data_IF_085532085054
#
_entry.id   IF_085532085054
#
_cell.length_a   1.000
_cell.length_b   1.000
_cell.length_c   1.000
_cell.angle_alpha   90.00
_cell.angle_beta   90.00
_cell.angle_gamma   90.00
#
_symmetry.space_group_name_H-M   'P 1'
#
loop_
_entity.id
_entity.type
_entity.pdbx_description
1 polymer ?
#
# COMPACT_ATOMS: atom_id res chain seq x y z
N UNK A 1 -24.00 -20.52 -29.11
CA UNK A 1 -23.18 -20.65 -27.91
C UNK A 1 -21.82 -19.94 -27.45
N UNK A 2 -21.00 -19.97 -28.56
CA UNK A 2 -19.99 -19.34 -28.95
C UNK A 2 -19.70 -17.51 -28.81
N UNK A 3 -20.94 -17.30 -30.00
CA UNK A 3 -21.00 -15.66 -30.03
C UNK A 3 -22.02 -15.43 -28.15
N UNK A 4 -22.60 -16.19 -27.83
CA UNK A 4 -22.70 -15.63 -26.98
C UNK A 4 -22.11 -15.11 -25.49
N UNK A 5 -21.36 -16.52 -25.32
CA UNK A 5 -19.72 -15.89 -24.72
C UNK A 5 -18.98 -15.01 -24.95
N UNK A 6 -18.73 -14.56 -25.99
CA UNK A 6 -17.94 -13.37 -26.24
C UNK A 6 -18.70 -11.89 -26.63
N UNK A 7 -20.13 -11.84 -26.46
CA UNK A 7 -20.73 -10.98 -25.79
C UNK A 7 -21.04 -10.52 -24.65
N UNK A 8 -21.25 -11.81 -24.11
CA UNK A 8 -20.97 -11.56 -22.41
C UNK A 8 -19.45 -10.92 -22.14
N UNK A 9 -18.43 -11.30 -22.60
CA UNK A 9 -16.94 -11.01 -22.50
C UNK A 9 -17.36 -9.80 -22.56
N UNK A 10 -17.67 -8.97 -23.95
CA UNK A 10 -17.19 -7.79 -24.55
C UNK A 10 -18.45 -6.87 -23.47
N UNK A 11 -19.34 -7.53 -23.06
CA UNK A 11 -19.88 -6.31 -22.23
C UNK A 11 -19.71 -6.07 -20.54
N UNK A 12 -19.02 -6.93 -20.21
CA UNK A 12 -18.51 -7.80 -18.57
C UNK A 12 -17.03 -7.93 -18.99
N UNK A 13 -16.19 -6.71 -19.84
CA UNK A 13 -14.93 -6.76 -20.50
C UNK A 13 -14.06 -6.82 -18.74
N UNK A 14 -14.47 -5.68 -17.95
CA UNK A 14 -13.76 -5.35 -16.72
C UNK A 14 -13.22 -6.38 -15.57
N UNK A 15 -14.54 -7.51 -15.58
CA UNK A 15 -14.70 -8.97 -14.81
C UNK A 15 -14.17 -9.89 -15.43
N UNK A 16 -14.40 -9.84 -16.92
CA UNK A 16 -13.21 -11.08 -17.41
C UNK A 16 -11.59 -10.33 -17.25
N UNK A 17 -11.37 -9.55 -16.81
CA UNK A 17 -10.03 -8.92 -16.97
C UNK A 17 -9.69 -9.75 -15.46
N UNK A 18 -10.30 -9.05 -14.89
CA UNK A 18 -10.05 -9.33 -13.25
C UNK A 18 -10.01 -10.83 -13.32
N UNK A 19 -11.26 -11.79 -13.88
CA UNK A 19 -11.03 -13.09 -13.61
C UNK A 19 -9.79 -13.91 -14.61
N UNK A 20 -9.75 -13.04 -15.37
CA UNK A 20 -8.55 -13.77 -15.88
C UNK A 20 -6.96 -13.66 -15.01
N UNK A 21 -6.98 -12.55 -14.60
CA UNK A 21 -5.79 -11.65 -13.57
C UNK A 21 -5.99 -12.84 -12.53
N UNK A 22 -6.97 -13.56 -11.93
CA UNK A 22 -7.23 -14.15 -10.69
C UNK A 22 -6.62 -15.51 -10.92
N UNK A 23 -7.38 -16.00 -12.14
CA UNK A 23 -6.98 -17.34 -12.53
C UNK A 23 -5.49 -17.69 -12.70
N UNK A 24 -4.78 -16.78 -13.59
CA UNK A 24 -2.96 -16.34 -13.72
C UNK A 24 -2.35 -16.18 -12.57
N UNK A 25 -2.98 -15.65 -11.98
CA UNK A 25 -2.71 -15.43 -10.28
C UNK A 25 -2.57 -16.42 -9.15
N UNK A 26 -3.62 -17.45 -9.70
CA UNK A 26 -3.81 -18.63 -9.04
C UNK A 26 -3.15 -19.59 -9.37
N UNK A 27 -2.65 -20.05 -11.02
CA UNK A 27 -1.61 -21.14 -11.44
C UNK A 27 0.02 -20.32 -11.23
N UNK A 28 0.00 -19.25 -10.97
CA UNK A 28 1.56 -18.91 -10.51
C UNK A 28 1.72 -19.07 -9.21
N UNK A 29 0.78 -19.10 -8.20
CA UNK A 29 0.57 -19.54 -7.05
C UNK A 29 0.74 -20.95 -6.91
N UNK A 30 0.35 -21.70 -7.25
CA UNK A 30 0.45 -23.26 -7.69
C UNK A 30 1.14 -23.74 -8.06
N UNK A 31 2.10 -23.01 -9.17
CA UNK A 31 3.46 -23.92 -9.19
C UNK A 31 4.50 -23.10 -9.15
N UNK A 32 4.51 -22.23 -7.93
CA UNK A 32 5.49 -21.65 -7.29
C UNK A 32 6.70 -20.62 -8.03
N UNK A 33 6.42 -19.51 -7.50
CA UNK A 33 7.61 -18.61 -8.16
C UNK A 33 8.53 -18.75 -7.15
N UNK A 34 9.73 -19.61 -7.32
CA UNK A 34 10.75 -19.81 -6.39
C UNK A 34 10.92 -19.42 -4.78
N UNK A 35 10.70 -20.22 -3.69
CA UNK A 35 10.47 -19.73 -2.69
C UNK A 35 11.87 -19.96 -1.87
N UNK A 36 12.81 -19.26 -2.91
CA UNK A 36 14.34 -19.22 -2.40
C UNK A 36 15.07 -18.19 -2.54
N UNK A 37 14.07 -17.11 -2.95
CA UNK A 37 14.97 -15.24 -2.48
C UNK A 37 14.27 -15.52 -1.34
N UNK A 38 15.58 -14.83 -0.51
CA UNK A 38 15.70 -14.25 1.23
C UNK A 38 14.81 -13.46 1.35
N UNK A 39 13.95 -13.73 2.53
CA UNK A 39 12.97 -12.98 3.04
C UNK A 39 13.50 -11.77 3.58
N UNK A 40 13.05 -10.62 3.61
CA UNK A 40 13.39 -9.86 4.52
C UNK A 40 13.54 -9.72 5.98
N UNK A 41 13.10 -11.17 6.51
CA UNK A 41 12.93 -10.69 8.36
C UNK A 41 12.09 -9.79 8.45
N UNK A 42 10.89 -9.82 7.99
CA UNK A 42 9.85 -9.03 8.44
C UNK A 42 9.12 -9.39 9.91
N UNK A 43 9.64 -8.91 10.93
CA UNK A 43 9.17 -8.98 12.40
C UNK A 43 8.61 -8.05 13.10
N UNK A 44 7.50 -8.37 13.99
CA UNK A 44 6.72 -7.16 14.69
C UNK A 44 6.35 -7.54 16.17
N UNK A 45 6.11 -7.25 16.82
CA UNK A 45 5.64 -7.80 18.57
C UNK A 45 4.37 -7.71 18.67
N UNK A 46 3.61 -6.25 17.95
CA UNK A 46 2.34 -5.64 18.16
C UNK A 46 1.87 -5.24 17.03
N UNK A 47 0.42 -5.43 16.46
CA UNK A 47 -0.21 -4.92 15.69
C UNK A 47 0.17 -2.91 15.70
N UNK A 48 0.11 -2.91 14.66
CA UNK A 48 -0.05 -1.22 14.77
C UNK A 48 -1.71 -0.99 15.27
N UNK A 49 -1.50 -0.04 16.46
CA UNK A 49 -2.57 1.20 16.68
C UNK A 49 -2.98 2.25 16.09
N UNK A 50 -4.11 1.60 15.09
CA UNK A 50 -4.48 2.81 13.90
C UNK A 50 -5.89 3.41 14.68
N UNK A 51 -5.83 4.83 14.20
CA UNK A 51 -7.08 5.82 14.53
C UNK A 51 -7.32 6.04 13.27
N UNK A 52 -8.81 6.14 12.88
CA UNK A 52 -9.52 6.73 11.68
C UNK A 52 -9.47 7.98 12.11
N UNK A 53 -9.07 8.81 10.68
CA UNK A 53 -9.36 10.75 10.86
C UNK A 53 -10.58 11.13 10.26
N UNK A 54 -11.95 11.63 11.01
CA UNK A 54 -13.12 12.37 10.22
C UNK A 54 -12.95 12.68 9.41
N UNK A 55 -13.60 12.22 8.08
CA UNK A 55 -13.95 13.32 7.21
C UNK A 55 -14.06 14.83 7.32
N UNK A 56 -13.76 16.02 7.64
CA UNK A 56 -14.15 17.21 8.06
C UNK A 56 -15.49 17.92 7.81
N UNK A 57 -16.57 16.95 7.40
CA UNK A 57 -17.64 17.91 6.98
C UNK A 57 -18.23 18.65 7.90
N UNK A 58 -18.03 18.72 8.91
CA UNK A 58 -18.81 19.36 9.67
C UNK A 58 -18.63 21.11 9.39
N UNK A 59 -19.88 21.95 9.66
CA UNK A 59 -19.91 23.64 9.00
C UNK A 59 -19.55 23.69 7.82
N UNK A 60 -19.23 22.45 7.33
CA UNK A 60 -19.24 22.89 5.22
C UNK A 60 -20.77 23.29 4.84
N UNK A 61 -21.12 24.00 4.05
CA UNK A 61 -22.44 23.94 3.21
C UNK A 61 -22.74 22.60 2.81
N UNK A 62 -23.84 22.21 2.04
CA UNK A 62 -24.20 20.85 2.07
C UNK A 62 -23.70 19.70 0.71
N UNK A 63 -23.75 20.92 -0.21
CA UNK A 63 -23.07 20.04 -1.78
C UNK A 63 -21.84 19.76 -1.55
N UNK A 64 -20.67 20.74 -0.32
CA UNK A 64 -19.36 20.72 -0.03
C UNK A 64 -19.45 19.49 0.73
N UNK A 65 -20.13 19.21 1.39
CA UNK A 65 -19.71 17.88 2.55
C UNK A 65 -20.30 16.56 1.51
N UNK A 66 -21.04 16.72 0.89
CA UNK A 66 -21.22 15.48 -0.28
C UNK A 66 -20.15 15.53 -0.90
N UNK A 67 -19.78 16.52 -1.48
CA UNK A 67 -18.27 15.99 -2.18
C UNK A 67 -17.25 15.86 -1.61
N UNK A 68 -17.41 16.95 -0.82
CA UNK A 68 -15.94 15.85 0.35
C UNK A 68 -16.07 14.43 0.85
N UNK A 69 -17.41 14.01 1.21
CA UNK A 69 -17.43 12.76 1.54
C UNK A 69 -17.56 11.83 0.32
N UNK A 70 -17.44 11.80 -0.64
CA UNK A 70 -18.01 11.17 -2.07
C UNK A 70 -16.31 11.17 -2.41
N UNK A 71 -15.62 12.09 -2.69
CA UNK A 71 -14.42 12.38 -2.80
C UNK A 71 -13.15 12.16 -1.87
N UNK A 72 -13.62 12.28 -0.50
CA UNK A 72 -12.46 12.60 0.74
C UNK A 72 -11.88 11.27 0.43
N UNK A 73 -10.23 11.26 0.88
CA UNK A 73 -9.53 10.30 0.78
C UNK A 73 -9.54 9.75 2.65
N UNK A 74 -10.06 8.46 2.86
CA UNK A 74 -10.02 7.91 4.26
C UNK A 74 -8.42 7.94 4.80
N UNK A 75 -8.60 8.66 5.93
CA UNK A 75 -6.84 8.25 6.17
C UNK A 75 -7.46 8.30 7.84
N UNK A 76 -5.56 7.78 8.24
CA UNK A 76 -5.67 7.31 9.46
C UNK A 76 -4.04 7.93 10.44
N UNK A 77 -4.87 7.80 11.68
CA UNK A 77 -3.60 7.94 12.27
C UNK A 77 -2.70 6.89 12.90
N UNK A 78 -1.39 6.79 13.23
CA UNK A 78 -0.73 6.14 14.10
C UNK A 78 -1.13 6.29 15.41
N UNK A 79 -1.90 5.53 16.18
CA UNK A 79 -2.05 5.75 17.62
C UNK A 79 -1.06 5.89 18.68
N UNK A 80 -0.15 5.22 18.60
CA UNK A 80 1.30 4.85 19.13
C UNK A 80 2.46 4.23 18.33
N UNK A 81 3.44 4.85 18.89
CA UNK A 81 4.80 4.51 18.55
C UNK A 81 4.87 2.49 18.01
N UNK A 82 5.12 2.50 16.79
CA UNK A 82 4.89 0.98 16.62
C UNK A 82 6.11 0.73 15.81
N UNK A 83 6.82 -0.21 16.59
CA UNK A 83 8.36 -0.61 16.37
C UNK A 83 7.95 -2.13 15.85
N UNK A 84 8.85 -2.48 14.15
CA UNK A 84 8.86 -3.58 13.53
C UNK A 84 10.19 -3.84 13.22
N UNK A 85 10.85 -5.16 12.80
CA UNK A 85 11.93 -5.12 12.68
C UNK A 85 12.28 -5.26 11.00
N UNK A 86 13.35 -5.16 10.33
CA UNK A 86 13.40 -5.60 8.80
C UNK A 86 15.00 -6.01 8.90
N UNK A 87 15.71 -7.43 8.89
CA UNK A 87 16.55 -8.24 8.88
C UNK A 87 17.48 -7.80 9.93
N UNK A 88 16.73 -8.14 11.82
CA UNK A 88 17.07 -7.91 12.67
C UNK A 88 17.31 -6.24 13.22
N UNK A 89 17.09 -5.31 12.52
CA UNK A 89 17.23 -3.77 12.81
C UNK A 89 15.96 -3.64 13.15
N UNK A 90 15.60 -2.98 14.56
CA UNK A 90 14.17 -2.08 14.57
C UNK A 90 14.50 -0.77 13.67
N UNK A 91 13.17 -0.69 13.30
CA UNK A 91 12.42 0.53 12.79
C UNK A 91 11.20 1.07 13.82
N UNK A 92 11.31 1.79 13.27
CA UNK A 92 9.60 2.48 14.37
C UNK A 92 8.78 3.68 13.65
N UNK A 93 7.78 3.53 13.44
CA UNK A 93 6.60 4.86 12.74
C UNK A 93 6.35 5.16 14.24
N UNK A 94 6.64 6.59 14.28
CA UNK A 94 6.16 7.41 15.13
C UNK A 94 4.38 7.26 15.54
N UNK A 95 4.09 7.77 16.62
CA UNK A 95 3.00 8.19 16.85
C UNK A 95 2.65 9.41 16.14
N UNK A 96 1.27 9.53 15.78
CA UNK A 96 0.88 10.50 15.61
C UNK A 96 1.28 11.05 13.45
N UNK A 97 2.13 9.58 13.09
CA UNK A 97 1.73 9.31 11.59
C UNK A 97 0.77 9.04 10.95
N UNK A 98 0.24 10.00 10.05
CA UNK A 98 -0.69 9.99 9.37
C UNK A 98 -0.25 9.30 7.88
N UNK A 99 -1.24 8.27 7.35
CA UNK A 99 -1.54 7.38 6.17
C UNK A 99 -2.76 7.14 5.79
N UNK A 100 -2.94 7.01 4.10
CA UNK A 100 -4.44 7.04 3.78
C UNK A 100 -4.15 5.31 3.35
N UNK A 101 -3.52 4.46 3.84
CA UNK A 101 -3.61 3.12 3.37
C UNK A 101 -2.65 2.68 2.22
N UNK A 102 -2.83 1.98 1.87
CA UNK A 102 -1.77 1.31 0.83
C UNK A 102 -1.81 2.09 -0.59
N UNK A 103 -1.52 2.77 -1.40
CA UNK A 103 -1.84 4.23 -2.32
C UNK A 103 -1.83 2.78 -4.10
N UNK A 104 -3.52 1.99 -3.34
CA UNK A 104 -3.94 1.40 -4.44
C UNK A 104 -4.97 2.39 -5.20
N UNK A 105 -4.71 2.25 -6.49
CA UNK A 105 -5.61 3.24 -7.59
C UNK A 105 -7.33 2.65 -6.77
N UNK A 106 -8.21 3.54 -6.66
CA UNK A 106 -9.54 3.24 -5.88
C UNK A 106 -10.47 2.30 -6.80
N UNK A 107 -10.27 2.19 -7.89
CA UNK A 107 -11.39 1.10 -8.80
C UNK A 107 -10.43 -0.41 -8.09
N UNK A 108 -9.51 -0.68 -7.74
CA UNK A 108 -9.20 -1.82 -6.49
C UNK A 108 -9.37 -1.75 -5.42
N UNK A 109 -9.96 -0.95 -4.61
CA UNK A 109 -10.34 -0.55 -3.37
C UNK A 109 -11.24 -1.70 -3.02
N UNK A 110 -12.21 -2.33 -3.78
CA UNK A 110 -13.05 -3.13 -3.85
C UNK A 110 -12.58 -4.67 -3.30
N UNK A 111 -11.45 -5.13 -4.22
CA UNK A 111 -10.58 -6.39 -4.28
C UNK A 111 -9.44 -6.23 -3.16
N UNK A 112 -8.60 -4.85 -3.40
CA UNK A 112 -7.82 -5.17 -2.16
C UNK A 112 -7.79 -4.06 -1.33
N UNK A 113 -8.47 -3.99 0.07
CA UNK A 113 -8.36 -3.27 0.91
C UNK A 113 -7.01 -2.68 1.60
N UNK A 114 -7.08 -1.17 0.99
CA UNK A 114 -5.55 -0.34 1.83
C UNK A 114 -5.34 -0.63 3.58
N UNK A 115 -6.33 -1.10 4.10
CA UNK A 115 -6.55 -2.16 5.41
C UNK A 115 -6.25 -3.00 5.58
N UNK A 116 -6.20 -3.87 4.21
CA UNK A 116 -6.38 -5.52 4.45
C UNK A 116 -4.61 -6.45 4.52
N UNK A 117 -5.03 -7.18 3.60
CA UNK A 117 -3.62 -7.97 3.47
C UNK A 117 -2.18 -7.33 3.22
N UNK A 118 -2.42 -5.89 2.93
CA UNK A 118 -1.11 -4.56 2.48
C UNK A 118 -0.76 -4.14 3.45
N UNK A 119 -1.72 -3.94 4.48
CA UNK A 119 -1.55 -2.87 5.30
C UNK A 119 0.00 -3.05 6.22
N UNK A 120 0.42 -3.93 6.33
CA UNK A 120 2.18 -3.63 7.07
C UNK A 120 3.00 -3.14 5.91
N UNK A 121 3.14 -3.72 4.91
CA UNK A 121 4.12 -3.00 3.60
C UNK A 121 3.35 -1.73 3.71
N UNK A 122 1.69 -1.33 3.19
CA UNK A 122 1.74 -0.31 2.60
C UNK A 122 2.01 0.95 3.41
N UNK A 123 1.75 0.73 5.57
CA UNK A 123 2.19 1.30 6.47
C UNK A 123 3.78 1.93 6.71
N UNK A 124 4.29 0.87 6.23
CA UNK A 124 6.40 1.25 5.91
C UNK A 124 6.39 1.54 4.62
N UNK A 125 5.83 1.61 3.38
CA UNK A 125 5.86 2.50 2.27
C UNK A 125 5.40 4.05 2.48
N UNK A 126 4.29 3.92 2.91
CA UNK A 126 3.59 5.48 2.75
C UNK A 126 4.44 6.39 4.19
N UNK A 127 5.22 5.36 4.98
CA UNK A 127 6.01 6.76 5.66
C UNK A 127 7.68 6.80 5.17
N UNK A 128 8.11 5.76 3.90
CA UNK A 128 8.76 5.33 2.97
C UNK A 128 9.07 6.90 2.39
N UNK A 129 8.11 6.66 1.31
CA UNK A 129 7.41 7.57 0.65
C UNK A 129 7.78 9.04 1.21
N UNK A 130 7.20 9.00 2.60
CA UNK A 130 6.79 10.80 2.62
C UNK A 130 8.61 11.42 3.16
N UNK A 131 8.74 10.64 3.72
CA UNK A 131 10.01 10.73 4.40
C UNK A 131 11.57 10.28 3.59
N UNK A 132 11.39 9.77 1.98
CA UNK A 132 12.46 9.04 1.80
C UNK A 132 13.42 8.15 2.42
N UNK A 133 13.13 7.64 3.87
CA UNK A 133 14.31 6.84 4.54
C UNK A 133 13.48 6.27 5.64
N UNK A 134 13.59 5.28 6.20
CA UNK A 134 12.58 4.76 8.05
C UNK A 134 13.62 5.02 8.87
N UNK A 135 12.86 5.28 10.22
CA UNK A 135 13.43 5.34 11.17
C UNK A 135 13.57 4.55 12.26
N UNK A 136 15.04 4.26 11.82
CA UNK A 136 15.77 3.62 13.09
C UNK A 136 15.02 3.85 14.78
N UNK A 137 14.54 2.38 15.26
CA UNK A 137 14.43 2.85 16.42
C UNK A 137 16.44 3.29 17.84
N UNK A 138 16.13 4.31 18.06
CA UNK A 138 16.67 4.96 19.26
C UNK A 138 18.54 5.35 18.08
N UNK A 139 18.15 5.41 16.89
CA UNK A 139 19.75 5.36 16.34
C UNK A 139 19.01 6.16 14.62
N UNK A 140 18.28 7.34 14.93
CA UNK A 140 17.97 8.15 13.65
C UNK A 140 17.55 7.59 12.29
N UNK A 141 17.81 8.01 11.14
CA UNK A 141 17.43 7.23 10.18
C UNK A 141 18.26 6.08 9.09
N UNK A 142 17.72 5.29 8.60
CA UNK A 142 18.42 4.28 7.24
C UNK A 142 18.58 5.51 6.13
N UNK A 143 19.84 5.21 5.81
CA UNK A 143 20.22 6.23 4.60
C UNK A 143 19.17 6.74 3.40
N UNK A 144 19.29 7.52 2.90
CA UNK A 144 17.94 7.77 1.54
C UNK A 144 17.76 7.02 1.16
N UNK A 145 16.70 6.32 0.74
CA UNK A 145 15.81 5.45 -0.27
C UNK A 145 14.97 6.07 -1.53
N UNK A 146 15.47 5.31 -2.55
CA UNK A 146 14.92 5.56 -3.56
C UNK A 146 13.39 5.16 -3.91
N UNK A 147 12.70 5.69 -4.49
CA UNK A 147 11.30 5.07 -4.83
C UNK A 147 11.21 3.52 -5.03
N UNK A 148 12.17 3.07 -5.75
CA UNK A 148 12.12 1.91 -6.07
C UNK A 148 12.58 0.90 -4.59
N UNK A 149 13.97 1.22 -4.39
CA UNK A 149 13.74 0.38 -2.98
C UNK A 149 12.36 0.41 -2.04
N UNK A 150 11.75 1.75 -2.02
CA UNK A 150 10.50 1.56 -0.78
C UNK A 150 9.38 0.57 -1.58
N UNK A 151 8.97 0.89 -3.10
CA UNK A 151 8.27 -0.10 -3.85
C UNK A 151 8.50 -1.72 -3.16
N UNK A 152 9.85 -2.24 -3.78
CA UNK A 152 10.46 -3.47 -3.53
C UNK A 152 10.31 -3.84 -1.79
N UNK A 153 10.53 -3.09 -0.45
CA UNK A 153 10.34 -3.47 0.86
C UNK A 153 8.60 -3.32 1.26
N UNK A 154 8.08 -2.52 0.66
CA UNK A 154 6.42 -2.86 0.34
C UNK A 154 6.28 -4.15 -0.15
N UNK A 155 6.60 -4.31 -1.58
CA UNK A 155 6.21 -5.93 -2.23
C UNK A 155 6.60 -7.03 -1.13
N UNK A 156 8.00 -7.03 -0.55
CA UNK A 156 8.85 -7.95 0.18
C UNK A 156 7.88 -7.96 1.75
N UNK A 157 7.88 -7.09 2.20
CA UNK A 157 7.05 -7.14 3.76
C UNK A 157 5.65 -8.14 3.43
N UNK A 158 4.71 -7.37 2.37
CA UNK A 158 3.55 -8.33 1.93
C UNK A 158 3.51 -9.91 1.82
N UNK A 159 4.50 -9.71 0.52
CA UNK A 159 4.84 -11.23 0.46
C UNK A 159 5.27 -12.19 1.46
N UNK A 160 5.99 -11.68 2.45
CA UNK A 160 6.38 -12.30 4.00
C UNK A 160 4.91 -12.62 4.74
N UNK A 161 4.31 -11.58 4.58
CA UNK A 161 3.22 -11.25 5.52
C UNK A 161 1.95 -12.60 5.11
N UNK A 162 1.26 -12.72 4.15
CA UNK A 162 0.46 -13.20 3.50
C UNK A 162 0.66 -14.27 2.07
N UNK A 163 2.04 -14.69 2.11
CA UNK A 163 2.08 -15.16 0.79
C UNK A 163 1.75 -15.19 -0.73
N UNK A 164 0.87 -14.04 -0.70
CA UNK A 164 0.30 -14.11 -2.28
C UNK A 164 1.15 -13.08 -3.42
N UNK A 165 2.12 -13.57 -3.85
CA UNK A 165 3.07 -13.35 -4.60
C UNK A 165 2.45 -12.91 -5.62
N UNK A 166 1.54 -12.98 -6.46
CA UNK A 166 0.95 -12.64 -7.66
C UNK A 166 0.13 -11.21 -7.08
N UNK A 167 -0.56 -10.97 -6.58
CA UNK A 167 -1.04 -9.80 -6.02
C UNK A 167 -0.03 -9.02 -5.48
N UNK A 168 1.13 -9.40 -4.95
CA UNK A 168 2.07 -8.57 -3.95
C UNK A 168 2.68 -7.66 -5.46
N UNK A 169 2.95 -8.48 -6.29
CA UNK A 169 3.66 -8.66 -7.56
C UNK A 169 2.91 -7.19 -8.48
N UNK A 170 1.63 -7.48 -8.70
CA UNK A 170 0.26 -6.72 -9.19
C UNK A 170 0.38 -5.69 -8.10
N UNK A 171 0.35 -4.98 -7.45
CA UNK A 171 0.13 -3.85 -6.46
C UNK A 171 1.88 -2.92 -6.34
N UNK A 172 2.76 -3.99 -6.46
CA UNK A 172 4.00 -3.25 -6.95
C UNK A 172 4.24 -2.44 -8.06
N UNK A 173 3.76 -3.49 -9.15
CA UNK A 173 3.80 -2.81 -10.73
C UNK A 173 2.73 -1.81 -10.75
N UNK A 174 1.80 -1.51 -10.08
CA UNK A 174 1.02 -0.15 -9.91
C UNK A 174 1.82 0.51 -9.28
N UNK A 175 2.44 0.54 -8.30
CA UNK A 175 3.62 1.38 -7.40
C UNK A 175 4.45 2.25 -8.65
N UNK A 176 4.88 1.16 -9.35
CA UNK A 176 6.21 1.47 -10.16
C UNK A 176 5.56 2.43 -11.33
N UNK A 177 4.68 2.53 -11.62
CA UNK A 177 3.86 2.86 -12.69
C UNK A 177 3.39 4.17 -12.43
N UNK A 178 2.20 4.30 -11.22
CA UNK A 178 1.66 5.95 -10.76
C UNK A 178 2.39 6.10 -9.42
N UNK A 179 3.39 5.47 -8.63
CA UNK A 179 3.82 6.09 -7.25
C UNK A 179 4.79 7.31 -7.58
N UNK A 180 5.62 7.50 -8.54
CA UNK A 180 6.00 8.94 -8.97
C UNK A 180 5.75 9.84 -8.87
N UNK A 181 4.54 9.95 -8.84
CA UNK A 181 3.56 11.41 -8.76
C UNK A 181 3.84 12.02 -7.51
N UNK A 182 3.06 10.51 -6.19
CA UNK A 182 3.22 10.77 -4.80
C UNK A 182 4.69 11.10 -4.46
N UNK A 183 5.63 9.76 -4.49
CA UNK A 183 6.75 10.27 -4.73
C UNK A 183 7.65 11.85 -4.70
N UNK A 184 7.34 12.25 -5.90
CA UNK A 184 7.64 13.33 -6.18
C UNK A 184 7.00 14.63 -6.04
N UNK A 185 5.60 14.46 -5.46
CA UNK A 185 4.82 15.47 -4.62
C UNK A 185 5.42 15.76 -2.94
N UNK A 186 5.66 14.33 -2.65
CA UNK A 186 6.62 14.76 -1.16
C UNK A 186 7.82 15.22 -1.35
N UNK A 187 8.86 14.73 -2.11
CA UNK A 187 10.24 15.51 -2.41
C UNK A 187 9.75 17.04 -2.36
N UNK A 188 8.76 17.50 -3.01
CA UNK A 188 8.42 19.31 -2.97
C UNK A 188 8.23 19.56 -2.20
N UNK A 189 7.03 19.12 -1.22
CA UNK A 189 7.11 19.87 0.04
C UNK A 189 8.33 19.75 0.87
N UNK A 190 8.75 18.51 1.05
CA UNK A 190 10.10 18.65 2.17
C UNK A 190 11.16 19.39 1.44
N UNK A 191 11.24 19.57 0.43
CA UNK A 191 12.35 20.73 0.14
C UNK A 191 11.89 21.98 0.16
N UNK A 192 10.53 22.62 0.45
CA UNK A 192 10.49 23.84 0.68
C UNK A 192 10.10 23.80 2.89
N UNK A 193 10.14 23.28 3.46
CA UNK A 193 10.22 22.99 5.01
C UNK A 193 11.93 22.71 5.33
N UNK A 194 12.45 22.60 4.56
CA UNK A 194 14.30 22.57 4.76
C UNK A 194 14.37 24.19 4.52
#
# INVERSE_FOLDING_TARGET
MIDMIIDLAMTWWQFTVVAILVIIGFVINLFGVDNKKKRIGFEYKDMPHMQPIPIPTAGKGFWSAIWMWLTGTRKWTVAKDWVYKIDEVEYVIPKGFEFDGASIPKFLHTWLSPVGVLLMGGLVHDYAYKYATLKRKGKGTYGVLTQKEADVIFRDINIEQNGFHFLNYLAYWALRVGGFVAWNGHRKVNAKVK
#
